data_IF_640922740862
#
_entry.id   IF_640922740862
#
_cell.length_a   1.000
_cell.length_b   1.000
_cell.length_c   1.000
_cell.angle_alpha   90.00
_cell.angle_beta   90.00
_cell.angle_gamma   90.00
#
_symmetry.space_group_name_H-M   'P 1'
#
loop_
_entity.id
_entity.type
_entity.pdbx_description
1 polymer ?
#
# COMPACT_ATOMS: atom_id res chain seq x y z
N UNK A 1 11.58 7.69 -23.73
CA UNK A 1 10.17 7.06 -24.34
C UNK A 1 8.91 7.40 -22.90
N UNK A 2 7.85 7.79 -23.41
CA UNK A 2 6.74 8.74 -22.61
C UNK A 2 6.09 7.32 -21.71
N UNK A 3 6.52 7.04 -20.72
CA UNK A 3 5.45 6.35 -19.65
C UNK A 3 4.06 6.44 -19.56
N UNK A 4 3.05 6.00 -19.85
CA UNK A 4 1.46 6.16 -20.08
C UNK A 4 1.43 6.34 -18.52
N UNK A 5 0.10 6.65 -18.71
CA UNK A 5 -0.14 6.93 -16.81
C UNK A 5 -0.75 5.92 -16.07
N UNK A 6 -0.54 4.81 -16.67
CA UNK A 6 -1.01 3.87 -16.00
C UNK A 6 0.16 2.79 -16.34
N UNK A 7 1.28 3.09 -16.54
CA UNK A 7 2.49 2.17 -16.66
C UNK A 7 3.13 2.87 -15.55
N UNK A 8 2.66 4.50 -15.43
CA UNK A 8 3.42 4.95 -13.93
C UNK A 8 2.47 4.58 -13.05
N UNK A 9 1.74 4.23 -12.73
CA UNK A 9 0.51 3.95 -11.80
C UNK A 9 1.23 2.61 -11.23
N UNK A 10 1.48 1.48 -12.10
CA UNK A 10 1.83 0.20 -11.98
C UNK A 10 3.85 0.26 -11.10
N UNK A 11 4.56 1.16 -11.87
CA UNK A 11 5.61 1.57 -11.79
C UNK A 11 5.86 2.22 -9.72
N UNK A 12 4.61 3.13 -9.98
CA UNK A 12 4.57 3.83 -8.75
C UNK A 12 4.46 2.86 -7.46
N UNK A 13 3.31 1.72 -8.04
CA UNK A 13 2.76 0.80 -6.65
C UNK A 13 4.06 -0.66 -6.76
N UNK A 14 4.74 -0.91 -7.36
CA UNK A 14 5.85 -0.96 -7.34
C UNK A 14 6.97 -0.71 -6.67
N UNK A 15 7.34 0.15 -6.85
CA UNK A 15 8.13 0.78 -6.19
C UNK A 15 8.23 1.49 -3.99
N UNK A 16 6.77 1.03 -4.50
CA UNK A 16 6.04 1.64 -3.24
C UNK A 16 6.31 0.48 -2.52
N UNK A 17 5.45 -0.96 -2.61
CA UNK A 17 5.34 -2.32 -2.36
C UNK A 17 7.22 -2.97 -1.88
N UNK A 18 7.82 -2.73 -2.51
CA UNK A 18 9.38 -2.93 -2.37
C UNK A 18 9.78 -2.18 -1.32
N UNK A 19 9.63 -1.00 -1.21
CA UNK A 19 9.76 0.08 0.27
C UNK A 19 9.58 -0.33 0.91
N UNK A 20 8.14 -0.82 1.23
CA UNK A 20 7.58 -1.57 2.24
C UNK A 20 8.45 -2.77 2.92
N UNK A 21 8.79 -3.86 1.88
CA UNK A 21 9.49 -4.61 2.38
C UNK A 21 10.67 -4.84 2.70
N UNK A 22 11.21 -3.59 2.03
CA UNK A 22 12.71 -3.07 2.48
C UNK A 22 12.90 -2.53 3.72
N UNK A 23 11.59 -2.19 4.27
CA UNK A 23 11.97 -1.66 5.39
C UNK A 23 11.20 -2.36 6.49
N UNK A 24 10.58 -3.24 5.97
CA UNK A 24 10.39 -4.63 7.14
C UNK A 24 11.53 -5.03 7.29
N UNK A 25 11.97 -5.48 6.34
CA UNK A 25 13.03 -6.44 6.60
C UNK A 25 14.94 -5.55 7.31
N UNK A 26 14.62 -4.30 6.91
CA UNK A 26 15.51 -3.57 8.07
C UNK A 26 15.34 -3.27 9.35
N UNK A 27 14.10 -2.90 9.65
CA UNK A 27 13.54 -3.34 11.01
C UNK A 27 13.87 -4.24 11.81
N UNK A 28 13.09 -5.74 11.04
CA UNK A 28 13.15 -7.27 11.77
C UNK A 28 14.40 -7.51 12.14
N UNK A 29 15.99 -7.07 11.51
CA UNK A 29 17.56 -7.15 11.52
C UNK A 29 17.97 -6.55 12.44
N UNK A 30 17.18 -5.06 13.06
CA UNK A 30 17.94 -4.04 13.90
C UNK A 30 16.54 -3.61 14.82
N UNK A 31 16.98 -4.18 15.74
CA UNK A 31 16.34 -3.31 16.92
C UNK A 31 16.81 -1.83 17.51
N UNK A 32 17.66 -1.28 16.80
CA UNK A 32 17.94 0.06 17.15
C UNK A 32 17.77 1.39 16.29
N UNK A 33 16.92 0.28 15.10
CA UNK A 33 16.62 1.79 14.23
C UNK A 33 15.47 2.50 14.99
N UNK A 34 15.43 3.83 14.98
CA UNK A 34 14.39 4.94 15.30
C UNK A 34 13.23 4.49 14.67
N UNK A 35 11.71 4.34 14.86
CA UNK A 35 10.52 3.79 14.45
C UNK A 35 9.84 4.95 13.38
N UNK A 36 10.46 6.28 13.52
CA UNK A 36 9.69 7.57 12.95
C UNK A 36 9.66 7.04 11.54
N UNK A 37 10.54 7.00 11.01
CA UNK A 37 11.00 6.69 9.59
C UNK A 37 10.02 5.37 9.08
N UNK A 38 9.73 4.35 9.68
CA UNK A 38 8.25 3.64 9.46
C UNK A 38 7.12 3.89 9.56
N UNK A 39 7.09 4.63 11.05
CA UNK A 39 5.80 5.23 11.16
C UNK A 39 5.09 6.05 10.06
N UNK A 40 6.18 7.09 9.72
CA UNK A 40 5.73 7.83 8.31
C UNK A 40 5.44 7.32 7.40
N UNK A 41 6.01 6.29 6.88
CA UNK A 41 5.97 5.02 5.65
C UNK A 41 4.80 4.60 5.78
N UNK A 42 4.32 3.87 6.69
CA UNK A 42 2.85 3.02 7.25
C UNK A 42 1.91 3.95 7.03
N UNK A 43 1.92 5.27 7.78
CA UNK A 43 0.82 6.34 7.95
C UNK A 43 0.35 6.70 6.63
N UNK A 44 1.57 7.20 5.96
CA UNK A 44 1.26 8.13 4.69
C UNK A 44 0.66 6.97 3.27
N UNK A 45 1.01 5.67 3.69
CA UNK A 45 -0.16 4.30 2.50
C UNK A 45 -1.14 4.23 3.34
N UNK A 46 -1.48 3.78 4.79
CA UNK A 46 -2.73 3.65 5.11
C UNK A 46 -3.59 4.56 5.47
N UNK A 47 -3.48 5.71 5.60
CA UNK A 47 -3.94 7.40 5.58
C UNK A 47 -3.46 8.00 4.65
N UNK A 48 -3.70 8.08 3.47
CA UNK A 48 -3.30 8.75 2.25
C UNK A 48 -4.10 10.39 1.72
N UNK A 49 -4.07 10.86 2.96
CA UNK A 49 -5.08 12.37 2.91
C UNK A 49 -4.63 13.24 2.29
N UNK A 50 -3.67 13.09 1.68
CA UNK A 50 -3.25 14.52 1.03
C UNK A 50 -2.91 13.81 -1.00
N UNK A 51 -2.29 12.51 -0.74
CA UNK A 51 -2.20 12.09 -2.06
C UNK A 51 -3.40 11.15 -2.90
N UNK A 52 -4.01 10.80 -1.94
CA UNK A 52 -5.49 9.95 -2.36
C UNK A 52 -5.29 8.88 -2.86
N UNK A 53 -3.76 8.03 -2.26
CA UNK A 53 -3.77 6.62 -2.38
C UNK A 53 -4.54 6.02 -3.97
N UNK A 54 -4.16 4.96 -3.48
CA UNK A 54 -4.60 4.10 -5.53
C UNK A 54 -5.98 4.23 -5.89
N UNK A 55 -6.48 4.92 -4.20
CA UNK A 55 -8.04 4.95 -4.81
C UNK A 55 -8.15 6.47 -6.17
N UNK A 56 -7.21 7.19 -6.83
CA UNK A 56 -6.84 7.57 -7.82
C UNK A 56 -6.69 6.84 -9.20
N UNK A 57 -6.33 5.90 -8.69
CA UNK A 57 -6.21 4.19 -10.08
C UNK A 57 -7.50 4.28 -10.18
N UNK A 58 -7.98 3.37 -9.25
CA UNK A 58 -9.21 3.13 -9.33
C UNK A 58 -10.39 3.98 -10.53
N UNK A 59 -10.21 5.13 -9.41
CA UNK A 59 -11.24 6.11 -10.60
C UNK A 59 -10.27 6.44 -11.84
N UNK A 60 -8.89 6.23 -12.20
CA UNK A 60 -8.63 6.80 -13.65
C UNK A 60 -9.03 5.38 -14.47
N UNK A 61 -8.21 4.38 -13.99
CA UNK A 61 -8.28 3.07 -14.47
C UNK A 61 -9.10 1.84 -14.56
N UNK A 62 -10.18 1.66 -13.39
CA UNK A 62 -10.97 0.85 -13.37
C UNK A 62 -12.06 1.28 -13.60
N UNK A 63 -12.53 1.92 -14.57
CA UNK A 63 -13.72 2.10 -15.03
C UNK A 63 -14.50 1.33 -16.13
N UNK A 64 -15.34 1.38 -16.50
CA UNK A 64 -16.20 0.58 -17.60
C UNK A 64 -15.67 1.05 -19.09
N UNK A 65 -15.79 2.67 -18.98
CA UNK A 65 -15.28 3.44 -20.34
C UNK A 65 -13.81 3.03 -20.41
N UNK A 66 -12.90 3.24 -19.27
CA UNK A 66 -11.32 3.21 -19.77
C UNK A 66 -11.17 1.66 -20.38
N UNK A 67 -12.00 0.29 -19.97
CA UNK A 67 -11.66 -0.76 -20.20
C UNK A 67 -12.05 -0.91 -21.40
N UNK A 68 -13.34 -0.64 -22.28
CA UNK A 68 -13.65 -0.78 -22.95
C UNK A 68 -12.76 0.02 -24.39
N UNK A 69 -12.42 1.55 -24.06
CA UNK A 69 -11.59 2.20 -24.96
C UNK A 69 -10.30 1.80 -24.84
N UNK A 70 -9.65 0.62 -23.92
CA UNK A 70 -8.10 0.22 -23.81
C UNK A 70 -8.41 -1.14 -23.72
N UNK A 71 -8.43 -1.91 -24.35
CA UNK A 71 -8.56 -3.50 -24.38
C UNK A 71 -7.12 -3.78 -24.10
N UNK A 72 -6.35 -3.26 -24.61
CA UNK A 72 -4.99 -3.83 -24.79
C UNK A 72 -4.11 -3.57 -23.34
N UNK A 73 -4.84 -2.75 -22.87
CA UNK A 73 -4.07 -2.46 -21.01
C UNK A 73 -4.54 -3.27 -20.18
N UNK A 74 -5.66 -4.64 -20.97
CA UNK A 74 -6.11 -5.51 -19.84
C UNK A 74 -5.38 -6.34 -18.73
N UNK A 75 -4.07 -6.36 -19.10
CA UNK A 75 -3.08 -7.31 -18.78
C UNK A 75 -2.07 -6.35 -17.91
N UNK A 76 -2.12 -4.84 -17.90
CA UNK A 76 -1.64 -4.08 -17.11
C UNK A 76 -2.66 -3.70 -15.91
N UNK A 77 -3.83 -3.64 -15.93
CA UNK A 77 -5.02 -3.46 -15.11
C UNK A 77 -4.65 -4.62 -14.17
N UNK A 78 -4.47 -5.76 -14.75
CA UNK A 78 -4.78 -6.86 -13.83
C UNK A 78 -3.58 -6.97 -12.63
N UNK A 79 -2.36 -6.45 -13.45
CA UNK A 79 -1.20 -6.41 -12.70
C UNK A 79 -1.20 -5.10 -11.50
N UNK A 80 -2.11 -4.04 -12.16
CA UNK A 80 -2.03 -3.22 -11.07
C UNK A 80 -3.31 -3.44 -9.69
N UNK A 81 -4.09 -4.15 -10.43
CA UNK A 81 -5.07 -4.73 -9.40
C UNK A 81 -4.39 -5.60 -8.22
N UNK A 82 -3.39 -6.66 -8.66
CA UNK A 82 -2.57 -7.54 -7.95
C UNK A 82 -1.71 -6.93 -6.79
N UNK A 83 -0.72 -6.09 -7.87
CA UNK A 83 -0.25 -5.07 -6.67
C UNK A 83 -0.60 -4.16 -5.63
N UNK A 84 -1.64 -3.51 -5.95
CA UNK A 84 -2.67 -3.42 -4.89
C UNK A 84 -3.01 -4.80 -3.95
N UNK A 85 -3.37 -5.58 -4.09
CA UNK A 85 -3.33 -6.84 -3.44
C UNK A 85 -2.41 -7.62 -2.71
N UNK A 86 -1.54 -7.91 -3.17
CA UNK A 86 -0.36 -7.34 -2.44
C UNK A 86 0.40 -6.67 -1.90
N UNK A 87 0.11 -5.70 -2.06
CA UNK A 87 0.60 -4.47 -0.63
C UNK A 87 -0.11 -4.47 0.75
N UNK A 88 -1.38 -5.04 0.84
CA UNK A 88 -1.59 -4.99 2.12
C UNK A 88 -1.00 -6.32 3.34
N UNK A 89 -0.47 -7.55 2.63
CA UNK A 89 0.15 -8.20 3.66
C UNK A 89 1.61 -7.73 4.43
N UNK A 90 2.21 -7.33 3.52
CA UNK A 90 3.17 -6.30 3.70
C UNK A 90 2.78 -5.06 4.66
N UNK A 91 1.71 -4.06 4.60
CA UNK A 91 1.62 -3.56 5.32
C UNK A 91 1.10 -3.90 6.68
N UNK A 92 0.26 -5.37 6.84
CA UNK A 92 0.46 -5.54 8.05
C UNK A 92 1.32 -6.11 8.47
N UNK A 93 2.50 -6.65 8.47
CA UNK A 93 3.50 -6.94 8.70
C UNK A 93 4.55 -5.80 9.08
N UNK A 94 4.20 -4.55 8.71
CA UNK A 94 4.86 -3.57 8.60
C UNK A 94 4.11 -2.78 10.39
N UNK A 95 2.85 -2.59 10.20
CA UNK A 95 1.85 -2.98 11.55
C UNK A 95 1.60 -3.04 12.42
N UNK A 96 2.75 -4.54 12.26
CA UNK A 96 2.94 -5.65 13.33
C UNK A 96 4.17 -5.44 13.85
N UNK A 97 5.01 -4.84 13.20
CA UNK A 97 6.56 -4.58 13.65
C UNK A 97 6.44 -3.27 14.39
N UNK A 98 5.52 -2.22 13.71
CA UNK A 98 5.90 -1.08 14.51
C UNK A 98 4.74 -0.98 16.07
N UNK A 99 3.78 -1.86 15.58
CA UNK A 99 3.17 -1.95 16.88
C UNK A 99 4.03 -2.72 18.28
N UNK A 100 4.87 -3.33 17.86
CA UNK A 100 6.10 -3.85 18.84
C UNK A 100 6.82 -3.00 19.49
N UNK A 101 7.55 -2.18 18.73
CA UNK A 101 8.50 -0.93 19.04
C UNK A 101 7.95 0.63 19.04
N UNK A 102 6.80 0.54 19.20
CA UNK A 102 6.11 1.91 19.33
C UNK A 102 6.17 2.19 21.01
N UNK A 103 6.40 3.50 21.18
CA UNK A 103 6.64 3.97 22.65
C UNK A 103 5.33 4.50 23.34
N UNK A 104 5.19 4.27 24.70
CA UNK A 104 3.72 4.59 25.12
C UNK A 104 2.75 5.98 24.85
N UNK A 105 3.55 7.15 24.23
CA UNK A 105 3.17 8.37 24.27
C UNK A 105 2.95 7.86 22.80
N UNK A 106 3.50 7.12 22.13
CA UNK A 106 2.50 7.10 20.48
C UNK A 106 1.91 6.12 20.23
N UNK A 107 1.36 5.19 21.43
CA UNK A 107 0.27 4.10 21.15
C UNK A 107 -0.53 4.82 20.30
N UNK A 108 -1.28 5.77 21.04
CA UNK A 108 -2.91 6.60 20.03
C UNK A 108 -2.49 6.77 18.83
N UNK A 109 -1.27 7.34 18.55
CA UNK A 109 -1.29 7.29 16.75
C UNK A 109 -0.88 5.41 16.06
N UNK A 110 -0.74 4.84 16.93
CA UNK A 110 -0.37 3.74 16.13
C UNK A 110 -1.78 2.73 16.42
N UNK A 111 -2.69 2.75 17.23
CA UNK A 111 -4.05 2.54 17.48
C UNK A 111 -4.55 2.81 15.94
N UNK A 112 -4.65 4.47 15.64
CA UNK A 112 -5.09 5.04 14.75
C UNK A 112 -4.65 4.01 13.44
N UNK A 113 -3.27 4.16 13.15
CA UNK A 113 -3.06 3.57 12.05
C UNK A 113 -3.46 2.12 11.59
N UNK A 114 -3.68 1.38 12.78
CA UNK A 114 -4.10 -0.47 12.71
C UNK A 114 -5.42 0.18 12.20
N UNK A 115 -6.45 1.03 13.00
CA UNK A 115 -7.77 1.06 12.10
C UNK A 115 -7.94 1.52 10.71
N UNK A 116 -7.39 2.27 10.69
CA UNK A 116 -6.78 2.63 9.15
C UNK A 116 -6.60 1.58 8.14
N UNK A 117 -5.53 0.87 8.74
CA UNK A 117 -5.01 -0.47 8.07
C UNK A 117 -6.03 -1.39 7.98
N UNK A 118 -7.56 -1.81 9.39
CA UNK A 118 -7.91 -2.52 8.92
C UNK A 118 -9.00 -1.88 8.54
N UNK A 119 -9.58 -0.75 8.00
CA UNK A 119 -10.85 -0.85 7.11
C UNK A 119 -10.44 -0.52 5.48
N UNK A 120 -8.62 -0.21 5.02
CA UNK A 120 -8.29 -0.76 3.99
C UNK A 120 -8.50 -1.97 3.07
N UNK A 121 -7.30 -2.80 4.50
CA UNK A 121 -7.64 -4.14 3.98
C UNK A 121 -8.93 -5.10 4.12
N UNK A 122 -9.64 -4.73 4.66
CA UNK A 122 -11.51 -5.05 4.35
C UNK A 122 -11.64 -4.62 2.74
N UNK A 123 -11.63 -3.30 2.57
CA UNK A 123 -12.11 -2.88 1.19
C UNK A 123 -11.41 -3.92 0.62
N UNK A 124 -9.65 -3.77 0.55
CA UNK A 124 -8.83 -4.57 -0.76
C UNK A 124 -9.40 -5.93 -1.03
N UNK A 125 -9.70 -6.76 -0.05
CA UNK A 125 -9.85 -8.23 0.07
C UNK A 125 -11.08 -8.04 -0.48
N UNK A 126 -11.77 -7.18 -0.19
CA UNK A 126 -13.52 -7.67 -0.86
C UNK A 126 -13.16 -7.15 -2.42
N UNK A 127 -12.50 -6.27 -2.98
CA UNK A 127 -12.19 -5.66 -4.41
C UNK A 127 -11.33 -6.84 -4.80
N UNK A 128 -10.17 -6.88 -4.24
CA UNK A 128 -9.05 -7.34 -5.06
C UNK A 128 -8.36 -8.95 -4.60
N UNK A 129 -9.55 -9.31 -3.92
CA UNK A 129 -8.64 -10.53 -2.83
C UNK A 129 -8.08 -10.46 -2.26
N UNK A 130 -7.77 -11.68 -1.07
CA UNK A 130 -6.62 -12.03 -0.21
C UNK A 130 -5.25 -12.62 -1.27
N UNK A 131 -4.31 -12.02 -0.43
CA UNK A 131 -2.98 -12.22 -0.52
C UNK A 131 -2.15 -12.63 0.58
N UNK A 132 -1.51 -13.63 0.60
CA UNK A 132 -0.45 -13.69 2.01
C UNK A 132 0.99 -14.00 1.93
N UNK A 133 1.70 -13.46 2.58
CA UNK A 133 3.14 -13.61 2.50
C UNK A 133 3.60 -15.07 2.99
#
# INVERSE_FOLDING_TARGET
>A
TTISPLENAIETMETTNEKILTMINQYQGDDTLPINPLSMLLNGIVDPAVMGGFAKYEKAFFTEEYILQHPEDKDKLFRLKDLIAWQIPLLGAGVTIHGKRVMDDLKPFHERMEECFKQLKKKVEKEYGVREL
#
